data_IF_158437984459
#
_entry.id   IF_158437984459
#
_cell.length_a   1.000
_cell.length_b   1.000
_cell.length_c   1.000
_cell.angle_alpha   90.00
_cell.angle_beta   90.00
_cell.angle_gamma   90.00
#
_symmetry.space_group_name_H-M   'P 1'
#
loop_
_entity.id
_entity.type
_entity.pdbx_description
1 polymer ?
#
# COMPACT_ATOMS: atom_id res chain seq x y z
N UNK A 1 6.33 27.83 -17.76
CA UNK A 1 5.77 27.91 -16.22
C UNK A 1 4.79 27.05 -16.10
N UNK A 2 5.98 25.64 -15.35
CA UNK A 2 5.46 24.64 -14.95
C UNK A 2 4.29 25.24 -13.43
N UNK A 3 3.23 24.47 -13.17
CA UNK A 3 2.39 25.18 -12.56
C UNK A 3 2.23 24.32 -11.34
N UNK A 4 2.94 24.56 -10.07
CA UNK A 4 3.04 24.23 -8.93
C UNK A 4 1.98 23.98 -7.93
N UNK A 5 1.00 23.30 -8.62
CA UNK A 5 -0.27 23.30 -7.79
C UNK A 5 -0.37 22.07 -7.12
N UNK A 6 -0.39 21.85 -5.44
CA UNK A 6 -0.32 20.97 -4.59
C UNK A 6 -0.99 19.34 -5.58
N UNK A 7 -0.53 18.51 -5.10
CA UNK A 7 -1.52 17.27 -5.46
C UNK A 7 -2.44 17.32 -4.22
N UNK A 8 -3.88 17.39 -4.81
CA UNK A 8 -4.81 17.25 -4.18
C UNK A 8 -5.68 16.30 -3.66
N UNK A 9 -5.28 15.05 -4.87
CA UNK A 9 -5.74 13.48 -5.09
C UNK A 9 -5.13 12.57 -5.80
N UNK A 10 -4.67 11.45 -5.59
CA UNK A 10 -4.01 10.78 -6.46
C UNK A 10 -5.26 10.13 -7.48
N UNK A 11 -5.31 10.90 -8.57
CA UNK A 11 -6.03 10.23 -9.54
C UNK A 11 -4.99 10.45 -11.07
N UNK A 12 -5.79 9.96 -11.63
CA UNK A 12 -5.09 10.05 -13.30
C UNK A 12 -3.27 10.10 -13.21
N UNK A 13 -2.59 10.96 -13.75
CA UNK A 13 -0.90 10.51 -13.75
C UNK A 13 -0.69 10.05 -12.39
N UNK A 14 -1.48 10.80 -11.10
CA UNK A 14 -0.59 10.39 -9.78
C UNK A 14 -1.37 9.04 -9.15
N UNK A 15 -2.07 7.93 -10.14
CA UNK A 15 -2.79 7.40 -9.83
C UNK A 15 -1.80 6.56 -8.99
N UNK A 16 -0.28 6.19 -9.48
CA UNK A 16 0.33 5.52 -8.68
C UNK A 16 1.12 5.84 -7.43
N UNK A 17 0.33 7.04 -6.77
CA UNK A 17 0.86 7.57 -5.54
C UNK A 17 -0.53 7.02 -4.36
N UNK A 18 -1.36 6.08 -4.94
CA UNK A 18 -2.58 5.31 -4.22
C UNK A 18 -2.22 4.22 -3.85
N UNK A 19 -2.52 4.25 -2.71
CA UNK A 19 -2.49 2.58 -2.27
C UNK A 19 -3.10 1.69 -2.81
N UNK A 20 -4.49 1.77 -3.49
CA UNK A 20 -5.17 1.33 -4.10
C UNK A 20 -4.83 1.40 -5.66
N UNK A 21 -3.79 1.71 -6.06
CA UNK A 21 -2.85 1.29 -7.48
C UNK A 21 -2.83 -0.10 -7.81
N UNK A 22 -3.30 -0.55 -8.74
CA UNK A 22 -2.63 -1.86 -8.48
C UNK A 22 -1.03 -2.21 -9.39
N UNK A 23 -0.58 -2.25 -8.38
CA UNK A 23 0.69 -2.86 -8.41
C UNK A 23 1.57 -3.71 -7.22
N UNK A 24 1.99 -4.96 -7.82
CA UNK A 24 2.44 -6.01 -7.06
C UNK A 24 3.49 -5.75 -6.29
N UNK A 25 3.31 -5.90 -4.74
CA UNK A 25 4.55 -5.89 -3.79
C UNK A 25 4.92 -7.08 -2.89
N UNK A 26 6.00 -7.38 -2.92
CA UNK A 26 6.27 -8.58 -1.77
C UNK A 26 7.11 -8.57 -0.79
N UNK A 27 6.24 -9.00 0.26
CA UNK A 27 6.90 -8.87 1.95
C UNK A 27 6.65 -10.22 2.13
N UNK A 28 8.32 -10.52 3.15
CA UNK A 28 8.21 -12.05 3.68
C UNK A 28 8.11 -12.37 2.76
N UNK A 29 7.95 -13.21 1.46
CA UNK A 29 7.83 -13.80 0.40
C UNK A 29 6.31 -14.35 0.08
N UNK A 30 5.78 -12.99 0.86
CA UNK A 30 4.12 -13.23 -0.16
C UNK A 30 4.15 -11.84 -0.72
N UNK A 31 3.23 -12.29 -2.17
CA UNK A 31 3.42 -11.30 -2.80
C UNK A 31 1.32 -10.41 -2.56
N UNK A 32 1.28 -9.47 -2.67
CA UNK A 32 0.20 -8.79 -2.81
C UNK A 32 -0.23 -7.88 -3.94
N UNK A 33 -1.49 -8.06 -4.46
CA UNK A 33 -1.48 -7.35 -5.70
C UNK A 33 -1.60 -5.47 -5.67
N UNK A 34 -1.67 -4.99 -4.77
CA UNK A 34 -1.87 -3.19 -4.12
C UNK A 34 -0.95 -3.50 -2.74
N UNK A 35 -0.91 -2.18 -2.44
CA UNK A 35 -0.52 -1.64 -0.90
C UNK A 35 -1.68 -1.82 0.11
N UNK A 36 -2.66 -1.41 -0.51
CA UNK A 36 -4.32 -1.85 0.52
C UNK A 36 -4.20 -3.63 0.97
N UNK A 37 -4.09 -4.20 -0.30
CA UNK A 37 -4.22 -5.52 0.27
C UNK A 37 -3.35 -5.84 1.03
N UNK A 38 -1.59 -5.58 0.94
CA UNK A 38 -0.46 -6.03 2.00
C UNK A 38 -0.89 -5.29 3.39
N UNK A 39 -1.22 -4.13 3.73
CA UNK A 39 -1.14 -3.12 4.73
C UNK A 39 -2.60 -4.14 5.59
N UNK A 40 -3.54 -4.12 4.86
CA UNK A 40 -4.87 -4.74 5.62
C UNK A 40 -4.63 -6.41 5.95
N UNK A 41 -3.89 -7.33 5.12
CA UNK A 41 -3.33 -8.05 5.06
C UNK A 41 -2.65 -8.53 6.55
N UNK A 42 -1.74 -7.48 6.80
CA UNK A 42 -0.58 -7.27 8.00
C UNK A 42 -1.15 -6.80 9.55
N UNK A 43 -2.02 -6.67 9.01
CA UNK A 43 -3.12 -6.52 10.91
C UNK A 43 -3.22 -7.68 11.65
N UNK A 44 -3.27 -8.72 10.92
CA UNK A 44 -3.51 -10.41 11.68
C UNK A 44 -2.02 -10.44 11.67
N UNK A 45 -2.13 -11.48 12.95
CA UNK A 45 -1.06 -12.54 12.65
C UNK A 45 -2.11 -13.67 12.27
N UNK A 46 -2.90 -14.33 12.30
CA UNK A 46 -3.53 -15.33 11.66
C UNK A 46 -3.81 -15.43 9.82
N UNK A 47 -3.28 -16.79 9.79
CA UNK A 47 -2.56 -17.18 8.32
C UNK A 47 -3.60 -16.94 7.38
N UNK A 48 -4.67 -17.94 8.09
CA UNK A 48 -6.22 -17.54 7.39
C UNK A 48 -6.83 -16.63 7.13
N UNK A 49 -6.77 -15.89 8.14
CA UNK A 49 -7.39 -14.18 7.79
C UNK A 49 -6.36 -13.45 6.84
N UNK A 50 -4.97 -13.91 7.03
CA UNK A 50 -4.17 -12.76 6.16
C UNK A 50 -4.27 -13.11 4.79
N UNK A 51 -4.47 -14.59 4.42
CA UNK A 51 -4.68 -15.31 3.06
C UNK A 51 -5.76 -14.64 2.31
N UNK A 52 -6.93 -14.71 3.20
CA UNK A 52 -8.24 -13.97 2.67
C UNK A 52 -7.95 -12.74 2.26
N UNK A 53 -7.70 -11.78 3.05
CA UNK A 53 -7.37 -10.34 2.07
C UNK A 53 -6.52 -10.40 1.46
N UNK A 54 -5.27 -11.11 1.34
CA UNK A 54 -4.34 -11.12 0.41
C UNK A 54 -4.68 -11.44 -1.17
N UNK A 55 -5.70 -12.89 -1.03
CA UNK A 55 -6.80 -12.78 -2.10
C UNK A 55 -7.66 -12.48 -2.52
N UNK A 56 -8.43 -11.13 -1.77
CA UNK A 56 -9.22 -10.37 -2.52
C UNK A 56 -9.13 -9.71 -3.53
N UNK A 57 -10.41 -9.82 -4.35
CA UNK A 57 -10.21 -9.80 -5.82
C UNK A 57 -9.79 -8.05 -6.38
N UNK A 58 -10.21 -7.16 -5.28
CA UNK A 58 -9.97 -5.94 -4.96
C UNK A 58 -9.62 -5.12 -3.91
N UNK A 59 -8.93 -4.02 -4.00
CA UNK A 59 -8.31 -3.61 -2.95
C UNK A 59 -9.02 -2.65 -1.86
N UNK A 60 -11.02 -2.59 -2.40
CA UNK A 60 -11.57 -2.42 -1.89
C UNK A 60 -12.45 -4.02 -0.98
N UNK A 61 -12.13 -4.59 -1.25
CA UNK A 61 -12.57 -6.00 -0.75
C UNK A 61 -11.73 -6.23 0.70
N UNK A 62 -10.41 -5.77 -0.24
CA UNK A 62 -9.12 -6.55 0.87
C UNK A 62 -9.50 -5.33 2.07
N UNK A 63 -9.30 -3.98 1.70
CA UNK A 63 -10.33 -2.94 3.12
C UNK A 63 -11.22 -3.46 3.31
N UNK A 64 -12.71 -3.93 3.26
CA UNK A 64 -13.27 -4.82 3.69
C UNK A 64 -12.92 -5.70 4.90
N UNK A 65 -12.57 -6.48 4.42
CA UNK A 65 -12.18 -8.41 4.71
C UNK A 65 -10.69 -7.54 5.87
N UNK A 66 -10.05 -6.31 5.98
CA UNK A 66 -9.00 -6.08 6.84
C UNK A 66 -9.97 -5.68 8.07
N UNK A 67 -10.98 -5.17 7.90
CA UNK A 67 -11.51 -4.40 8.95
C UNK A 67 -12.09 -5.61 10.69
N UNK A 68 -12.41 -6.74 9.39
CA UNK A 68 -12.65 -7.78 10.16
C UNK A 68 -12.11 -9.02 10.80
N UNK A 69 -10.82 -8.58 10.10
CA UNK A 69 -9.62 -9.23 11.07
C UNK A 69 -9.64 -9.39 12.86
N UNK A 70 -8.91 -10.19 12.65
CA UNK A 70 -8.39 -10.16 14.20
C UNK A 70 -6.58 -9.06 14.13
N UNK A 71 -7.07 -8.21 15.30
CA UNK A 71 -5.91 -7.16 14.92
C UNK A 71 -4.83 -7.85 15.96
N UNK A 72 -3.67 -7.86 15.67
CA UNK A 72 -2.48 -8.03 16.00
C UNK A 72 -2.16 -7.10 17.73
N UNK A 73 -1.70 -7.40 18.37
CA UNK A 73 -1.91 -6.70 20.16
C UNK A 73 -0.92 -5.51 19.34
N UNK A 74 -1.11 -4.59 19.78
CA UNK A 74 -0.35 -3.43 19.52
C UNK A 74 -0.33 -2.61 18.42
N UNK A 75 -1.43 -2.98 17.43
CA UNK A 75 -1.42 -2.50 16.00
C UNK A 75 -1.36 -1.06 15.76
N UNK A 76 -1.88 -0.04 16.52
CA UNK A 76 -1.98 1.12 16.58
C UNK A 76 -0.53 1.64 16.75
N UNK A 77 0.47 1.36 17.46
CA UNK A 77 1.87 1.69 17.50
C UNK A 77 2.66 1.30 16.62
N UNK A 78 2.41 0.63 15.46
CA UNK A 78 3.28 -0.49 14.36
C UNK A 78 2.51 -0.07 13.18
N UNK A 79 1.15 0.47 13.17
CA UNK A 79 0.27 0.87 11.54
C UNK A 79 1.21 1.77 10.89
N UNK A 80 1.94 2.67 11.34
CA UNK A 80 2.68 3.54 10.82
C UNK A 80 3.85 3.26 9.68
N UNK A 81 4.77 2.22 10.66
CA UNK A 81 5.92 1.66 10.10
C UNK A 81 5.19 0.62 9.27
N UNK A 82 4.35 -0.25 9.70
CA UNK A 82 4.03 -1.15 8.26
C UNK A 82 3.64 -0.45 6.92
N UNK A 83 2.92 0.59 7.33
CA UNK A 83 3.01 1.64 5.90
C UNK A 83 3.74 2.05 5.36
N UNK A 84 4.55 2.27 6.01
CA UNK A 84 6.37 2.91 5.66
C UNK A 84 6.44 1.45 4.91
N UNK A 85 6.60 0.62 5.23
CA UNK A 85 7.62 -0.77 5.28
C UNK A 85 6.87 -1.12 3.74
N UNK A 86 5.18 -0.69 3.19
CA UNK A 86 4.26 -1.18 2.12
C UNK A 86 5.07 0.07 1.00
N UNK A 87 5.13 0.91 1.53
CA UNK A 87 5.00 2.11 0.95
C UNK A 87 6.56 1.62 0.02
N UNK A 88 7.43 1.79 0.89
CA UNK A 88 8.51 1.83 0.67
C UNK A 88 9.25 0.19 -0.13
N UNK A 89 8.83 -0.58 -0.18
CA UNK A 89 8.77 -1.76 -1.29
C UNK A 89 7.73 -1.68 -2.41
N UNK A 90 6.86 -0.75 -2.49
CA UNK A 90 6.39 -0.52 -3.73
C UNK A 90 7.35 1.10 -4.60
N UNK A 91 7.74 1.60 -4.14
CA UNK A 91 8.88 2.30 -4.33
C UNK A 91 10.49 2.07 -4.82
N UNK A 92 10.45 0.97 -4.33
CA UNK A 92 11.49 0.24 -5.02
C UNK A 92 11.43 -0.58 -6.14
N UNK A 93 10.60 -0.68 -6.75
CA UNK A 93 10.20 -0.81 -8.45
C UNK A 93 10.93 0.68 -8.79
N UNK A 94 12.22 0.49 -10.02
CA UNK A 94 12.36 1.40 -10.23
C UNK A 94 11.78 2.54 -11.14
N UNK A 95 10.40 1.68 -12.12
CA UNK A 95 10.15 2.54 -12.71
C UNK A 95 8.91 4.05 -11.85
N UNK A 96 8.59 3.12 -11.09
CA UNK A 96 7.83 4.09 -9.97
C UNK A 96 8.66 5.12 -9.10
N UNK A 97 9.90 4.33 -8.37
CA UNK A 97 10.66 5.44 -8.08
C UNK A 97 11.36 6.75 -8.84
N UNK A 98 11.56 6.63 -10.12
CA UNK A 98 11.97 7.87 -10.88
C UNK A 98 10.75 8.24 -11.12
N UNK A 99 9.79 7.95 -11.48
CA UNK A 99 8.23 8.72 -10.96
C UNK A 99 8.10 9.57 -9.57
N UNK A 100 8.57 8.90 -8.25
CA UNK A 100 8.17 9.50 -7.04
C UNK A 100 9.50 10.94 -7.44
N UNK A 101 10.34 10.93 -7.91
CA UNK A 101 11.48 12.08 -8.37
C UNK A 101 10.54 12.84 -9.05
N UNK A 102 10.23 13.96 -8.09
CA UNK A 102 9.55 15.54 -8.79
C UNK A 102 10.81 16.09 -8.71
N UNK A 103 11.17 16.51 -10.32
CA UNK A 103 12.14 17.64 -10.39
C UNK A 103 11.46 18.89 -9.68
N UNK A 104 12.46 19.36 -8.51
CA UNK A 104 11.74 20.24 -7.91
C UNK A 104 12.26 20.98 -6.48
N UNK A 105 12.92 19.69 -5.92
CA UNK A 105 12.86 20.81 -4.66
C UNK A 105 14.67 19.88 -4.31
N UNK A 106 15.31 21.08 -3.76
CA UNK A 106 16.35 21.58 -3.67
C UNK A 106 17.25 22.32 -2.60
#
# INVERSE_FOLDING_TARGET
MSDNQPITSFSSEYAFLSNFFRHSITLNGETYSTNEHAFQALKTFDAAERAKVRTAATPASAKSLGKRVTLREGWDSVRFQVMEQVVREKFSDPELAEKLVIPGEY
#
